data_IF_880900936015
#
_entry.id   IF_880900936015
#
_cell.length_a   1.000
_cell.length_b   1.000
_cell.length_c   1.000
_cell.angle_alpha   90.00
_cell.angle_beta   90.00
_cell.angle_gamma   90.00
#
_symmetry.space_group_name_H-M   'P 1'
#
loop_
_entity.id
_entity.type
_entity.pdbx_description
1 polymer ?
#
# COMPACT_ATOMS: atom_id res chain seq x y z
N UNK A 1 43.73 3.09 5.69
CA UNK A 1 42.40 3.08 6.01
C UNK A 1 41.76 3.41 5.00
N UNK A 2 41.82 4.85 4.49
CA UNK A 2 40.62 4.91 3.28
C UNK A 2 40.40 4.13 2.10
N UNK A 3 41.58 3.54 1.44
CA UNK A 3 41.40 2.45 0.34
C UNK A 3 40.89 1.07 0.54
N UNK A 4 40.87 0.78 2.08
CA UNK A 4 39.89 -0.38 2.22
C UNK A 4 38.21 -0.12 2.54
N UNK A 5 38.27 0.90 2.53
CA UNK A 5 36.51 1.51 2.43
C UNK A 5 36.14 1.72 1.39
N UNK A 6 36.88 2.95 0.72
CA UNK A 6 36.22 3.50 -0.64
C UNK A 6 36.43 2.40 -1.97
N UNK A 7 37.03 1.32 -1.78
CA UNK A 7 36.93 0.84 -3.27
C UNK A 7 35.79 -0.31 -2.96
N UNK A 8 35.73 -1.20 -1.65
CA UNK A 8 34.15 -1.57 -1.37
C UNK A 8 33.03 -1.04 -2.12
N UNK A 9 33.20 0.22 -1.49
CA UNK A 9 31.77 1.28 -2.36
C UNK A 9 31.73 1.68 -3.17
N UNK A 10 32.50 2.36 -3.66
CA UNK A 10 33.00 2.67 -5.62
C UNK A 10 32.43 1.04 -6.29
N UNK A 11 32.85 0.06 -5.52
CA UNK A 11 32.04 -1.42 -6.47
C UNK A 11 30.59 -1.26 -5.92
N UNK A 12 30.35 -1.37 -5.03
CA UNK A 12 28.57 -1.24 -4.78
C UNK A 12 28.04 0.08 -5.24
N UNK A 13 28.60 1.07 -5.93
CA UNK A 13 28.03 2.16 -5.96
C UNK A 13 27.97 2.32 -7.60
N UNK A 14 28.86 1.39 -8.33
CA UNK A 14 29.18 0.97 -9.75
C UNK A 14 28.37 -0.01 -10.03
N UNK A 15 27.80 -1.24 -9.04
CA UNK A 15 27.06 -2.22 -9.80
C UNK A 15 25.94 -1.68 -9.75
N UNK A 16 25.28 -1.07 -8.57
CA UNK A 16 24.06 -0.65 -8.03
C UNK A 16 23.43 0.50 -9.04
N UNK A 17 24.67 1.20 -9.69
CA UNK A 17 24.17 2.17 -10.72
C UNK A 17 23.92 1.30 -12.31
N UNK A 18 24.68 0.42 -12.26
CA UNK A 18 24.85 -0.61 -13.78
C UNK A 18 23.56 -1.40 -13.65
N UNK A 19 23.03 -1.57 -12.00
CA UNK A 19 21.74 -2.40 -12.22
C UNK A 19 20.58 -1.97 -12.61
N UNK A 20 20.38 -0.65 -11.75
CA UNK A 20 19.32 0.69 -12.07
C UNK A 20 19.20 0.88 -13.61
N UNK A 21 20.29 1.67 -14.02
CA UNK A 21 20.45 1.90 -15.59
C UNK A 21 20.52 0.73 -16.34
N UNK A 22 21.06 -0.55 -16.10
CA UNK A 22 20.77 -1.42 -17.47
C UNK A 22 19.59 -1.81 -17.73
N UNK A 23 18.64 -1.47 -17.07
CA UNK A 23 16.72 -1.84 -17.40
C UNK A 23 16.87 -0.58 -18.67
N UNK A 24 17.23 0.07 -18.71
CA UNK A 24 17.17 1.27 -19.66
C UNK A 24 18.38 1.17 -20.71
N UNK A 25 19.07 0.27 -20.66
CA UNK A 25 20.38 -0.09 -22.14
C UNK A 25 19.45 -0.92 -22.83
N UNK A 26 19.80 -0.74 -24.17
CA UNK A 26 19.24 -1.90 -24.80
C UNK A 26 21.01 -2.82 -25.71
N UNK A 27 21.37 -3.15 -24.69
CA UNK A 27 22.52 -4.18 -25.00
C UNK A 27 23.03 -5.44 -24.59
N UNK A 28 22.86 -6.60 -25.54
CA UNK A 28 22.59 -7.69 -24.99
C UNK A 28 23.39 -8.41 -23.50
N UNK A 29 24.29 -7.74 -23.60
CA UNK A 29 25.70 -8.16 -22.29
C UNK A 29 25.08 -7.71 -21.53
N UNK A 30 24.86 -6.26 -20.99
CA UNK A 30 24.23 -5.37 -19.96
C UNK A 30 22.81 -6.12 -19.40
N UNK A 31 21.85 -6.07 -20.46
CA UNK A 31 20.51 -6.63 -20.06
C UNK A 31 20.80 -8.18 -19.72
N UNK A 32 21.66 -8.81 -20.14
CA UNK A 32 21.73 -10.66 -19.77
C UNK A 32 22.30 -10.56 -18.07
N UNK A 33 23.32 -9.21 -18.07
CA UNK A 33 24.11 -9.27 -16.69
C UNK A 33 22.56 -9.10 -15.44
N UNK A 34 22.14 -7.83 -15.72
CA UNK A 34 20.90 -7.26 -15.01
C UNK A 34 19.99 -8.29 -14.89
N UNK A 35 19.22 -8.92 -15.98
CA UNK A 35 18.18 -9.55 -15.72
C UNK A 35 18.49 -10.96 -15.28
N UNK A 36 19.37 -12.04 -14.97
CA UNK A 36 19.99 -13.41 -15.09
C UNK A 36 20.99 -13.01 -13.80
N UNK A 37 21.97 -12.27 -13.71
CA UNK A 37 23.22 -12.66 -12.83
C UNK A 37 22.75 -11.90 -11.83
N UNK A 38 22.80 -10.64 -11.78
CA UNK A 38 22.19 -9.70 -10.74
C UNK A 38 21.13 -9.86 -9.88
N UNK A 39 20.24 -11.10 -10.85
CA UNK A 39 18.96 -11.56 -10.11
C UNK A 39 19.64 -12.95 -8.97
N UNK A 40 19.96 -13.14 -9.70
CA UNK A 40 20.77 -14.72 -8.58
C UNK A 40 21.52 -14.43 -8.00
N UNK A 41 22.54 -13.26 -7.85
CA UNK A 41 23.04 -13.09 -6.79
C UNK A 41 22.76 -12.32 -5.55
N UNK A 42 21.09 -11.77 -6.20
CA UNK A 42 20.36 -10.97 -5.26
C UNK A 42 19.47 -11.78 -4.75
N UNK A 43 19.11 -12.85 -5.29
CA UNK A 43 18.41 -14.54 -4.84
C UNK A 43 19.15 -15.15 -3.44
N UNK A 44 20.45 -15.18 -3.77
CA UNK A 44 20.99 -16.30 -3.13
C UNK A 44 21.32 -14.99 -1.65
N UNK A 45 21.58 -13.81 -1.82
CA UNK A 45 22.00 -13.10 -0.57
C UNK A 45 20.30 -12.86 0.14
N UNK A 46 19.48 -13.18 -0.42
CA UNK A 46 18.24 -12.66 0.16
C UNK A 46 17.88 -13.76 0.88
N UNK A 47 18.46 -14.85 0.07
CA UNK A 47 18.12 -16.28 1.07
C UNK A 47 18.64 -16.61 2.16
N UNK A 48 20.39 -15.80 2.57
CA UNK A 48 21.02 -15.51 3.55
C UNK A 48 20.49 -14.31 4.56
N UNK A 49 19.86 -13.37 4.24
CA UNK A 49 18.64 -12.52 4.87
C UNK A 49 17.75 -12.77 5.32
N UNK A 50 17.30 -13.59 4.71
CA UNK A 50 15.90 -14.58 5.45
C UNK A 50 16.51 -15.03 6.10
N UNK A 51 17.19 -15.80 6.46
CA UNK A 51 17.43 -17.09 7.29
C UNK A 51 17.63 -15.81 8.69
N UNK A 52 18.67 -15.01 8.39
CA UNK A 52 19.61 -14.10 9.28
C UNK A 52 18.26 -13.11 10.40
N UNK A 53 17.15 -12.68 9.21
CA UNK A 53 15.69 -11.97 9.24
C UNK A 53 14.67 -12.72 10.44
N UNK A 54 14.85 -14.12 10.09
CA UNK A 54 14.46 -15.29 11.03
C UNK A 54 14.82 -15.20 11.97
N UNK A 55 16.19 -16.04 12.46
CA UNK A 55 17.13 -15.54 13.71
C UNK A 55 16.47 -14.63 14.37
N UNK A 56 16.94 -13.29 13.93
CA UNK A 56 17.25 -12.41 14.63
C UNK A 56 15.89 -12.11 15.29
N UNK A 57 14.38 -12.00 14.36
CA UNK A 57 13.59 -11.93 15.06
C UNK A 57 13.02 -12.92 16.45
N UNK A 58 13.33 -14.35 16.22
CA UNK A 58 13.34 -15.31 17.02
C UNK A 58 14.28 -14.75 18.48
N UNK A 59 15.43 -14.69 18.41
CA UNK A 59 16.64 -13.98 19.24
C UNK A 59 15.69 -13.00 19.80
N UNK A 60 15.18 -11.60 19.29
CA UNK A 60 14.68 -10.41 19.78
C UNK A 60 13.18 -11.09 20.76
N UNK A 61 12.59 -11.59 20.21
CA UNK A 61 11.16 -12.21 20.94
C UNK A 61 11.66 -13.23 22.17
N UNK A 62 12.68 -14.20 22.02
CA UNK A 62 13.10 -14.86 23.40
C UNK A 62 13.51 -14.34 24.11
N UNK A 63 14.73 -13.12 23.94
CA UNK A 63 15.56 -12.25 25.34
C UNK A 63 13.92 -11.10 25.56
N UNK A 64 12.89 -11.32 24.72
CA UNK A 64 11.83 -10.25 25.67
C UNK A 64 11.50 -11.01 26.64
N UNK A 65 11.18 -12.18 26.56
CA UNK A 65 10.10 -13.69 27.16
C UNK A 65 11.20 -13.43 28.29
N UNK A 66 12.15 -13.98 28.03
CA UNK A 66 13.53 -14.68 29.21
C UNK A 66 13.60 -12.79 30.32
N UNK A 67 13.55 -11.93 29.92
CA UNK A 67 13.72 -10.50 30.85
C UNK A 67 12.70 -10.06 30.84
N UNK A 68 11.78 -10.46 30.40
CA UNK A 68 10.32 -10.45 31.04
C UNK A 68 9.82 -8.74 30.57
N UNK A 69 9.91 -8.35 29.43
CA UNK A 69 10.50 -6.67 29.46
C UNK A 69 8.42 -6.76 28.80
N UNK A 70 8.03 -5.32 28.98
CA UNK A 70 7.37 -4.91 28.64
C UNK A 70 6.24 -5.58 26.78
N UNK A 71 4.83 -5.76 28.01
CA UNK A 71 4.94 -7.24 26.83
C UNK A 71 5.25 -8.30 26.31
N UNK A 72 6.00 -8.59 27.13
CA UNK A 72 6.10 -10.07 26.80
C UNK A 72 5.45 -11.54 26.61
N UNK A 73 4.06 -10.86 27.14
CA UNK A 73 3.06 -11.99 26.35
C UNK A 73 2.94 -12.16 25.22
N UNK A 74 2.51 -11.14 24.59
CA UNK A 74 2.46 -10.99 22.78
C UNK A 74 3.94 -11.64 22.04
N UNK A 75 4.92 -11.63 22.70
CA UNK A 75 6.53 -12.25 22.30
C UNK A 75 6.29 -13.78 22.18
N UNK A 76 5.44 -14.66 23.02
CA UNK A 76 5.10 -15.93 23.43
C UNK A 76 4.39 -16.35 21.63
N UNK A 77 3.23 -15.01 21.85
CA UNK A 77 2.40 -15.65 20.58
C UNK A 77 3.01 -15.57 19.09
N UNK A 78 4.27 -14.51 19.33
CA UNK A 78 4.74 -14.23 18.16
C UNK A 78 5.87 -15.75 17.83
N UNK A 79 6.38 -16.00 18.95
CA UNK A 79 7.51 -17.23 18.76
C UNK A 79 6.73 -18.49 18.43
N UNK A 80 5.43 -18.64 19.24
CA UNK A 80 4.82 -19.87 18.94
C UNK A 80 3.85 -19.51 17.35
N UNK A 81 3.17 -18.23 16.56
CA UNK A 81 2.81 -18.19 15.14
C UNK A 81 4.22 -18.54 14.64
N UNK A 82 5.10 -18.09 14.73
CA UNK A 82 6.51 -18.06 13.92
C UNK A 82 6.55 -19.53 13.87
N UNK A 83 6.84 -20.37 14.84
CA UNK A 83 6.95 -21.91 14.61
C UNK A 83 5.97 -22.58 13.73
N UNK A 84 4.84 -22.41 14.44
CA UNK A 84 3.16 -22.82 13.37
C UNK A 84 3.64 -22.62 12.18
N UNK A 85 3.89 -21.60 11.53
CA UNK A 85 3.76 -21.40 10.31
C UNK A 85 5.07 -22.16 9.53
N UNK A 86 6.23 -21.97 10.16
CA UNK A 86 7.13 -22.83 9.71
C UNK A 86 6.75 -24.38 9.42
N UNK A 87 6.31 -25.11 10.66
CA UNK A 87 5.73 -26.09 10.54
C UNK A 87 4.67 -26.86 9.61
N UNK A 88 3.73 -25.65 9.15
CA UNK A 88 3.39 -25.77 8.63
C UNK A 88 3.84 -25.85 6.80
N UNK A 89 4.93 -24.65 7.18
CA UNK A 89 5.19 -24.51 5.95
C UNK A 89 6.51 -25.77 5.12
N UNK A 90 7.05 -25.85 5.94
CA UNK A 90 8.08 -26.80 5.90
C UNK A 90 7.87 -28.15 6.14
N UNK A 91 6.89 -28.81 6.92
CA UNK A 91 7.23 -30.39 7.40
C UNK A 91 5.60 -30.75 7.40
N UNK A 92 3.92 -29.78 6.86
CA UNK A 92 2.89 -30.55 6.86
C UNK A 92 2.39 -29.55 5.41
N UNK A 93 2.50 -30.87 4.80
CA UNK A 93 1.74 -30.77 3.77
C UNK A 93 0.22 -30.77 3.29
N UNK A 94 -0.36 -31.43 4.64
CA UNK A 94 -1.95 -31.35 4.72
C UNK A 94 -2.80 -32.21 3.55
N UNK A 95 -2.34 -32.60 2.39
CA UNK A 95 -2.81 -32.87 1.81
C UNK A 95 -2.43 -33.61 0.45
N UNK A 96 -3.31 -34.86 -0.17
CA UNK A 96 -2.23 -36.28 -0.60
C UNK A 96 -1.38 -35.38 -2.38
N UNK A 97 -0.57 -36.21 -2.80
CA UNK A 97 0.03 -35.40 -3.52
C UNK A 97 -0.51 -35.08 -4.99
N UNK A 98 -1.67 -36.03 -5.18
CA UNK A 98 -3.08 -35.43 -6.26
C UNK A 98 -3.24 -34.30 -6.22
N UNK A 99 -3.34 -33.79 -5.06
CA UNK A 99 -3.67 -32.27 -4.86
C UNK A 99 -3.10 -31.47 -5.15
N UNK A 100 -1.71 -31.82 -4.43
CA UNK A 100 -0.78 -30.57 -4.22
C UNK A 100 0.69 -30.80 -4.27
N UNK A 101 1.58 -30.38 -5.32
CA UNK A 101 2.91 -30.84 -4.58
C UNK A 101 3.99 -29.85 -3.32
N UNK A 102 4.83 -30.29 -3.10
CA UNK A 102 5.79 -29.77 -2.38
C UNK A 102 5.75 -28.42 -3.25
N UNK A 103 5.94 -27.32 -2.75
CA UNK A 103 6.43 -25.42 -2.96
C UNK A 103 4.85 -25.02 -3.03
N UNK A 104 4.26 -25.97 -4.62
CA UNK A 104 2.73 -25.65 -4.38
C UNK A 104 1.75 -25.29 -3.43
N UNK A 105 1.73 -26.50 -2.45
CA UNK A 105 0.86 -26.55 -1.38
C UNK A 105 0.18 -25.11 -0.76
N UNK A 106 1.73 -24.25 -0.75
CA UNK A 106 1.40 -23.27 0.42
C UNK A 106 0.48 -21.90 -0.47
N UNK A 107 0.11 -22.60 -1.71
CA UNK A 107 -0.98 -22.16 -2.32
C UNK A 107 -2.14 -22.62 -2.70
N UNK A 108 -2.12 -23.99 -2.47
CA UNK A 108 -3.35 -24.64 -2.76
C UNK A 108 -4.58 -24.65 -1.59
N UNK A 109 -5.59 -24.47 -2.08
CA UNK A 109 -6.88 -24.87 -1.30
C UNK A 109 -6.59 -26.34 -0.35
N UNK A 110 -7.33 -26.18 0.58
CA UNK A 110 -7.16 -27.25 1.59
C UNK A 110 -5.55 -27.74 2.39
N UNK A 111 -4.67 -27.22 2.30
CA UNK A 111 -3.61 -27.46 2.85
C UNK A 111 -3.27 -26.16 4.11
N UNK A 112 -2.63 -26.88 5.25
CA UNK A 112 -2.89 -26.49 6.56
C UNK A 112 -2.11 -25.13 6.11
N UNK A 113 -0.78 -24.48 5.26
CA UNK A 113 -0.31 -23.48 5.11
C UNK A 113 -1.24 -21.99 4.59
N UNK A 114 -2.49 -22.85 3.72
CA UNK A 114 -3.33 -21.72 2.90
C UNK A 114 -4.46 -21.40 4.22
N UNK A 115 -5.12 -22.15 4.82
CA UNK A 115 -5.76 -21.83 6.27
C UNK A 115 -5.24 -21.31 7.32
N UNK A 116 -3.96 -21.36 7.34
CA UNK A 116 -3.00 -20.09 8.34
C UNK A 116 -3.24 -18.85 7.33
N UNK A 117 -3.04 -18.89 6.23
CA UNK A 117 -3.26 -17.63 5.55
C UNK A 117 -4.77 -17.03 5.10
N UNK A 118 -5.70 -17.79 5.12
CA UNK A 118 -6.50 -17.33 5.17
C UNK A 118 -7.32 -16.63 6.40
N UNK A 119 -7.26 -17.29 7.12
CA UNK A 119 -7.75 -17.10 8.53
C UNK A 119 -7.22 -16.98 9.71
N UNK A 120 -5.65 -16.63 9.83
CA UNK A 120 -5.43 -15.85 10.27
C UNK A 120 -4.12 -14.32 9.43
N UNK A 121 -3.56 -14.44 8.74
CA UNK A 121 -2.83 -13.62 8.54
C UNK A 121 -3.80 -13.04 7.18
N UNK A 122 -4.78 -13.34 6.66
CA UNK A 122 -5.29 -12.09 5.98
C UNK A 122 -6.45 -11.28 6.48
N UNK A 123 -7.25 -11.90 7.90
CA UNK A 123 -7.76 -10.93 8.57
C UNK A 123 -6.74 -10.33 9.41
N UNK A 124 -6.06 -10.83 9.52
CA UNK A 124 -5.00 -9.76 10.87
C UNK A 124 -4.33 -8.39 10.15
N UNK A 125 -4.33 -8.72 9.08
CA UNK A 125 -3.65 -7.74 7.70
C UNK A 125 -4.79 -6.87 7.28
N UNK A 126 -5.78 -7.62 7.09
CA UNK A 126 -6.83 -6.43 6.96
C UNK A 126 -7.32 -5.52 8.34
N UNK A 127 -7.52 -6.37 9.60
CA UNK A 127 -7.01 -4.84 10.94
C UNK A 127 -6.40 -4.11 10.72
N UNK A 128 -4.80 -4.32 10.52
CA UNK A 128 -3.76 -3.37 10.59
C UNK A 128 -3.87 -2.14 9.44
N UNK A 129 -4.72 -2.60 7.97
CA UNK A 129 -5.04 -1.78 6.83
C UNK A 129 -6.03 -1.10 7.22
N UNK A 130 -7.37 -1.54 7.98
CA UNK A 130 -8.39 -1.02 8.88
C UNK A 130 -8.14 0.11 9.49
N UNK A 131 -7.49 -0.29 10.66
CA UNK A 131 -6.63 0.58 11.66
C UNK A 131 -5.82 1.70 10.94
N UNK A 132 -4.74 0.85 9.76
CA UNK A 132 -4.27 2.66 9.13
C UNK A 132 -4.85 3.35 8.28
N UNK A 133 -6.57 2.64 7.57
CA UNK A 133 -7.14 3.47 7.35
C UNK A 133 -8.06 4.33 8.08
N UNK A 134 -8.48 4.13 9.34
CA UNK A 134 -9.04 4.76 10.33
C UNK A 134 -7.80 5.82 10.67
N UNK A 135 -6.85 5.42 11.71
CA UNK A 135 -5.69 6.06 11.72
C UNK A 135 -5.30 7.88 10.88
N UNK A 136 -4.82 7.23 9.86
CA UNK A 136 -4.97 8.16 8.28
C UNK A 136 -6.05 9.36 8.45
N UNK A 137 -7.05 8.75 8.00
CA UNK A 137 -8.24 9.36 8.34
C UNK A 137 -8.72 10.74 9.35
N UNK A 138 -8.31 9.70 10.67
CA UNK A 138 -8.38 11.08 12.18
C UNK A 138 -7.44 11.84 11.61
N UNK A 139 -6.23 11.19 11.72
CA UNK A 139 -5.07 11.95 11.19
C UNK A 139 -5.06 13.77 10.37
N UNK A 140 -5.33 13.08 8.99
CA UNK A 140 -6.16 14.27 8.08
C UNK A 140 -7.11 14.82 8.78
N UNK A 141 -8.15 14.50 9.63
CA UNK A 141 -9.27 15.17 9.70
C UNK A 141 -8.46 16.10 10.94
N UNK A 142 -7.88 15.79 11.28
CA UNK A 142 -7.15 16.72 12.46
C UNK A 142 -5.98 17.89 11.91
N UNK A 143 -5.43 16.91 11.11
CA UNK A 143 -4.48 18.18 10.29
C UNK A 143 -4.67 19.06 9.31
N UNK A 144 -5.89 18.75 8.28
CA UNK A 144 -6.80 19.29 7.97
C UNK A 144 -8.05 19.58 8.47
N UNK A 145 -7.81 20.41 9.89
CA UNK A 145 -8.99 21.44 10.19
C UNK A 145 -9.52 21.99 9.32
N UNK A 146 -10.60 22.12 9.13
CA UNK A 146 -11.22 23.27 7.78
C UNK A 146 -10.74 24.28 8.15
N UNK A 147 -9.83 24.91 7.44
CA UNK A 147 -9.32 26.47 7.81
C UNK A 147 -8.90 26.85 6.25
N UNK A 148 -8.63 26.29 4.90
CA UNK A 148 -8.27 26.68 3.54
C UNK A 148 -9.09 25.35 2.85
N UNK A 149 -9.56 26.06 1.49
CA UNK A 149 -9.76 25.43 0.73
C UNK A 149 -9.57 23.94 0.19
N UNK A 150 -7.90 23.77 -0.03
CA UNK A 150 -7.22 22.74 -0.76
C UNK A 150 -7.41 21.83 0.53
N UNK A 151 -7.70 21.89 1.74
CA UNK A 151 -7.40 21.09 2.76
C UNK A 151 -9.17 19.87 2.62
N UNK A 152 -10.21 21.31 1.83
CA UNK A 152 -11.27 20.28 1.93
C UNK A 152 -11.30 19.32 0.41
N UNK A 153 -10.55 20.22 -0.03
CA UNK A 153 -10.83 19.24 -1.79
C UNK A 153 -9.80 17.53 -1.33
N UNK A 154 -8.68 18.12 -0.74
CA UNK A 154 -8.16 16.84 -0.38
C UNK A 154 -8.89 16.02 0.42
N UNK A 155 -9.73 16.34 1.36
CA UNK A 155 -10.81 15.43 2.69
C UNK A 155 -11.50 14.73 1.61
N UNK A 156 -12.49 15.59 0.70
CA UNK A 156 -13.10 14.85 -0.03
C UNK A 156 -12.76 13.95 -1.04
N UNK A 157 -11.75 14.46 -1.66
CA UNK A 157 -11.08 13.55 -2.50
C UNK A 157 -10.78 11.96 -1.89
N UNK A 158 -10.21 12.32 -0.55
CA UNK A 158 -9.60 10.95 0.42
C UNK A 158 -10.99 10.41 0.08
N UNK A 159 -11.95 10.68 1.01
CA UNK A 159 -13.31 9.68 1.20
C UNK A 159 -13.92 9.15 -0.06
N UNK A 160 -13.74 10.21 -1.36
CA UNK A 160 -14.55 9.13 -2.42
C UNK A 160 -13.06 8.29 -3.36
N UNK A 161 -12.28 8.15 -2.74
CA UNK A 161 -11.17 7.21 -3.23
C UNK A 161 -10.97 6.10 -2.43
N UNK A 162 -11.21 6.28 -1.15
CA UNK A 162 -11.74 5.33 0.69
C UNK A 162 -12.96 4.20 0.08
N UNK A 163 -14.33 5.56 -0.08
CA UNK A 163 -15.75 4.52 -0.36
C UNK A 163 -15.60 3.90 -1.94
N UNK A 164 -14.68 4.09 -3.20
CA UNK A 164 -14.70 3.41 -4.13
C UNK A 164 -13.63 1.90 -4.08
N UNK A 165 -13.23 2.25 -3.62
CA UNK A 165 -12.36 0.63 -2.85
C UNK A 165 -12.89 -0.05 -2.35
N UNK A 166 -13.72 -0.06 -1.46
CA UNK A 166 -14.72 -1.15 -0.52
C UNK A 166 -15.94 -1.66 -1.91
N UNK A 167 -16.06 -2.91 -1.30
CA UNK A 167 -16.88 -3.39 -2.11
C UNK A 167 -18.56 -2.63 -2.11
N UNK A 168 -18.75 -2.17 -0.92
CA UNK A 168 -20.16 -1.26 -1.07
C UNK A 168 -20.18 -0.03 -2.07
N UNK A 169 -19.09 0.22 -2.58
CA UNK A 169 -18.93 1.68 -3.84
C UNK A 169 -19.47 1.49 -4.92
N UNK A 170 -19.34 -0.05 -5.10
CA UNK A 170 -19.89 -0.51 -6.65
C UNK A 170 -20.96 -0.32 -6.07
N UNK A 171 -21.63 -0.85 -4.89
CA UNK A 171 -23.17 -0.44 -5.24
C UNK A 171 -23.88 0.89 -4.92
N UNK A 172 -23.29 1.73 -5.18
CA UNK A 172 -23.62 3.28 -5.19
C UNK A 172 -24.11 3.50 -6.66
N UNK A 173 -24.89 4.10 -6.92
CA UNK A 173 -25.90 4.21 -8.00
C UNK A 173 -25.27 5.68 -8.50
N UNK A 174 -25.06 5.72 -9.84
CA UNK A 174 -24.63 7.40 -10.02
C UNK A 174 -25.55 8.13 -10.00
N UNK A 175 -26.61 7.83 -9.95
CA UNK A 175 -27.52 8.84 -9.17
C UNK A 175 -27.69 9.53 -7.69
N UNK A 176 -27.01 8.23 -6.96
CA UNK A 176 -26.39 9.37 -5.57
C UNK A 176 -25.67 10.17 -5.69
N UNK A 177 -24.68 9.61 -6.66
CA UNK A 177 -23.11 10.76 -6.96
C UNK A 177 -23.99 12.04 -7.53
N UNK A 178 -24.38 12.10 -8.67
CA UNK A 178 -25.44 13.12 -8.69
C UNK A 178 -25.76 14.17 -8.25
N UNK A 179 -26.89 13.60 -7.03
CA UNK A 179 -27.17 14.03 -5.81
C UNK A 179 -26.24 14.70 -4.93
N UNK A 180 -25.25 14.11 -4.76
CA UNK A 180 -23.64 14.89 -3.61
C UNK A 180 -23.67 15.91 -4.76
N UNK A 181 -23.13 16.17 -6.18
CA UNK A 181 -22.90 17.02 -6.74
C UNK A 181 -23.99 18.37 -6.46
N UNK A 182 -25.18 17.97 -6.91
CA UNK A 182 -26.01 19.15 -7.07
C UNK A 182 -26.19 19.84 -5.42
N UNK A 183 -25.71 18.75 -4.48
CA UNK A 183 -25.52 19.40 -2.85
C UNK A 183 -24.52 20.19 -2.58
N UNK A 184 -23.73 19.47 -3.14
CA UNK A 184 -21.88 20.10 -3.23
C UNK A 184 -22.29 21.81 -3.93
N UNK A 185 -22.35 21.61 -5.03
CA UNK A 185 -23.15 23.15 -6.25
C UNK A 185 -23.77 23.96 -5.22
N UNK A 186 -24.91 23.56 -4.71
CA UNK A 186 -25.69 24.11 -3.81
C UNK A 186 -24.71 24.99 -2.29
N UNK A 187 -23.65 24.07 -1.90
CA UNK A 187 -23.14 24.84 -0.69
C UNK A 187 -22.75 26.05 -1.89
N UNK A 188 -21.53 25.79 -2.60
CA UNK A 188 -21.13 26.57 -3.55
C UNK A 188 -21.97 27.85 -4.22
N UNK A 189 -23.28 27.89 -4.44
CA UNK A 189 -24.03 28.86 -4.64
C UNK A 189 -23.80 29.69 -3.63
N UNK A 190 -24.55 29.16 -2.42
CA UNK A 190 -24.43 29.53 -0.81
C UNK A 190 -22.81 30.33 -0.41
N UNK A 191 -22.29 30.05 -0.60
CA UNK A 191 -20.69 30.39 -0.19
C UNK A 191 -20.35 32.04 -1.37
N UNK A 192 -20.90 32.06 -2.41
CA UNK A 192 -20.59 33.03 -3.30
C UNK A 192 -22.01 34.32 -3.22
N UNK A 193 -23.29 33.81 -3.48
CA UNK A 193 -24.36 34.87 -3.11
C UNK A 193 -24.92 35.04 -2.15
N UNK A 194 -24.87 33.94 -0.54
CA UNK A 194 -24.87 34.61 0.55
C UNK A 194 -26.50 34.12 0.69
N UNK A 195 -27.44 33.85 -0.20
CA UNK A 195 -28.74 33.87 -0.32
C UNK A 195 -29.33 32.71 -0.26
N UNK A 196 -30.07 32.05 0.68
CA UNK A 196 -31.08 30.98 1.24
C UNK A 196 -31.91 31.11 0.22
N UNK A 197 -32.48 31.66 -0.65
CA UNK A 197 -33.76 31.62 -1.75
C UNK A 197 -33.16 31.25 -2.56
N UNK A 198 -31.99 31.56 -3.45
CA UNK A 198 -30.93 31.09 -4.70
C UNK A 198 -30.64 30.00 -4.44
N UNK A 199 -30.28 29.74 -2.89
CA UNK A 199 -29.94 28.18 -2.72
C UNK A 199 -30.43 27.03 -2.77
N UNK A 200 -31.75 27.13 -2.27
CA UNK A 200 -33.17 26.26 -2.10
C UNK A 200 -33.50 26.24 -3.54
N UNK A 201 -33.48 27.52 -4.07
CA UNK A 201 -34.04 27.13 -5.73
C UNK A 201 -33.01 26.48 -6.73
N UNK A 202 -31.68 26.18 -6.77
CA UNK A 202 -30.34 25.68 -7.29
C UNK A 202 -30.81 24.40 -6.96
N UNK A 203 -31.03 23.92 -5.62
CA UNK A 203 -30.91 22.41 -4.90
C UNK A 203 -32.17 22.41 -5.53
N UNK A 204 -33.05 22.74 -4.87
CA UNK A 204 -34.61 21.95 -5.76
C UNK A 204 -34.71 21.79 -7.26
N UNK A 205 -34.32 22.56 -7.76
CA UNK A 205 -34.16 22.72 -9.26
C UNK A 205 -33.20 21.40 -9.57
N UNK A 206 -32.08 21.30 -9.24
CA UNK A 206 -31.04 20.85 -9.23
C UNK A 206 -31.35 19.58 -9.38
N UNK A 207 -32.18 18.81 -8.29
CA UNK A 207 -32.60 17.52 -7.60
C UNK A 207 -33.93 17.06 -8.60
N UNK A 208 -34.76 17.92 -8.64
CA UNK A 208 -35.76 17.53 -10.11
C UNK A 208 -35.39 17.11 -11.63
N UNK A 209 -34.12 18.22 -11.70
CA UNK A 209 -33.44 17.78 -13.25
C UNK A 209 -33.20 16.37 -12.93
N UNK A 210 -31.99 16.12 -12.15
CA UNK A 210 -31.43 14.61 -11.90
C UNK A 210 -32.45 13.61 -12.26
N UNK A 211 -33.95 13.54 -11.25
CA UNK A 211 -34.61 12.27 -10.60
C UNK A 211 -35.74 12.67 -11.98
N UNK A 212 -35.94 13.63 -12.97
CA UNK A 212 -36.17 13.54 -13.91
C UNK A 212 -35.16 13.16 -15.27
N UNK A 213 -34.54 13.56 -15.55
CA UNK A 213 -33.71 13.07 -15.97
C UNK A 213 -33.26 11.77 -16.00
N UNK A 214 -33.07 11.11 -14.90
CA UNK A 214 -33.48 9.55 -14.71
C UNK A 214 -34.02 8.83 -15.15
N UNK A 215 -35.28 9.38 -14.77
CA UNK A 215 -37.02 8.53 -15.06
C UNK A 215 -36.90 8.54 -16.09
N UNK A 216 -36.38 9.67 -17.05
CA UNK A 216 -36.78 9.49 -18.44
C UNK A 216 -36.13 8.76 -19.55
N UNK A 217 -34.31 8.73 -18.94
CA UNK A 217 -33.73 8.08 -19.68
C UNK A 217 -33.24 6.22 -19.21
N UNK A 218 -34.16 5.72 -18.04
CA UNK A 218 -34.66 4.82 -17.43
C UNK A 218 -32.80 4.13 -17.05
N UNK A 219 -31.95 5.08 -16.88
CA UNK A 219 -30.25 4.70 -16.61
C UNK A 219 -30.02 3.53 -15.45
N UNK A 220 -29.32 2.73 -15.60
CA UNK A 220 -28.95 1.46 -14.91
C UNK A 220 -27.85 1.95 -13.85
N UNK A 221 -27.57 0.86 -12.92
CA UNK A 221 -26.66 1.63 -11.68
C UNK A 221 -25.56 2.75 -12.28
N UNK A 222 -24.71 2.13 -13.17
CA UNK A 222 -23.49 2.54 -13.66
C UNK A 222 -23.39 3.33 -14.88
N UNK A 223 -24.82 4.15 -15.27
CA UNK A 223 -24.61 5.06 -15.92
C UNK A 223 -25.49 6.38 -15.44
N UNK A 224 -24.87 7.90 -15.91
CA UNK A 224 -23.61 7.75 -16.75
C UNK A 224 -22.47 7.25 -16.05
N UNK A 225 -21.41 7.05 -17.29
CA UNK A 225 -20.64 6.53 -16.35
C UNK A 225 -19.68 7.75 -15.72
N UNK A 226 -19.74 8.61 -15.82
CA UNK A 226 -18.82 9.90 -15.51
C UNK A 226 -19.06 9.72 -14.37
N UNK A 227 -20.20 9.48 -13.85
CA UNK A 227 -20.88 9.81 -12.31
C UNK A 227 -20.55 8.91 -11.74
N UNK A 228 -20.32 7.67 -12.26
CA UNK A 228 -20.26 6.14 -11.42
C UNK A 228 -18.79 6.11 -10.58
N UNK A 229 -18.82 5.57 -9.04
CA UNK A 229 -18.02 5.95 -8.48
C UNK A 229 -16.92 5.36 -8.58
N UNK A 230 -16.44 4.07 -9.33
CA UNK A 230 -15.85 3.06 -9.50
C UNK A 230 -15.28 3.71 -10.43
N UNK A 231 -15.74 4.20 -11.87
CA UNK A 231 -14.79 4.95 -12.78
C UNK A 231 -13.98 5.89 -12.37
N UNK A 232 -14.76 7.23 -11.24
CA UNK A 232 -14.46 8.16 -10.99
C UNK A 232 -12.68 8.02 -9.99
N UNK A 233 -13.08 6.87 -9.27
CA UNK A 233 -12.25 6.46 -8.29
C UNK A 233 -10.87 5.61 -9.25
N UNK A 234 -11.48 5.05 -10.51
CA UNK A 234 -10.13 4.55 -11.18
C UNK A 234 -9.24 5.16 -11.99
N UNK A 235 -10.15 6.26 -12.42
CA UNK A 235 -9.40 7.61 -12.74
C UNK A 235 -8.52 8.37 -11.89
N UNK A 236 -8.72 8.95 -10.48
CA UNK A 236 -8.27 9.24 -9.39
C UNK A 236 -6.82 8.32 -9.16
N UNK A 237 -6.90 7.03 -9.42
CA UNK A 237 -5.87 6.08 -9.09
C UNK A 237 -5.00 6.07 -10.38
N UNK A 238 -5.41 6.08 -11.60
CA UNK A 238 -4.59 5.51 -12.78
C UNK A 238 -3.54 7.41 -13.00
N UNK A 239 -4.42 8.33 -12.70
CA UNK A 239 -3.66 9.95 -12.99
C UNK A 239 -2.66 10.34 -11.43
N UNK A 240 -3.45 11.10 -10.66
CA UNK A 240 -2.99 11.85 -9.99
C UNK A 240 -2.32 10.66 -8.73
N UNK A 241 -2.96 9.52 -8.17
CA UNK A 241 -2.27 8.52 -7.09
C UNK A 241 -1.14 8.14 -8.00
N UNK A 242 -1.12 7.61 -9.04
CA UNK A 242 0.41 6.57 -9.59
C UNK A 242 1.61 8.46 -9.86
N UNK A 243 0.98 9.40 -10.04
CA UNK A 243 1.99 10.74 -10.05
C UNK A 243 2.66 10.66 -8.76
N UNK A 244 1.61 10.58 -7.71
CA UNK A 244 2.27 10.98 -6.37
C UNK A 244 2.66 9.59 -5.74
N UNK A 245 2.53 8.29 -6.19
CA UNK A 245 3.26 7.54 -6.42
C UNK A 245 4.82 7.03 -6.42
N UNK A 246 4.54 7.44 -8.19
CA UNK A 246 6.09 8.10 -8.30
C UNK A 246 7.17 8.51 -7.16
N UNK A 247 6.35 10.42 -7.68
CA UNK A 247 7.41 10.56 -6.91
C UNK A 247 7.72 10.55 -5.37
N UNK A 248 6.92 9.89 -4.53
CA UNK A 248 6.99 9.08 -3.21
C UNK A 248 8.54 7.85 -3.23
N UNK A 249 8.10 7.39 -4.42
CA UNK A 249 9.08 6.27 -4.91
C UNK A 249 10.43 6.73 -4.91
N UNK A 250 10.19 7.96 -6.07
CA UNK A 250 11.74 8.58 -6.21
C UNK A 250 12.23 8.95 -5.23
N UNK A 251 11.65 9.56 -3.97
CA UNK A 251 11.58 10.03 -2.99
C UNK A 251 12.58 9.09 -2.22
N UNK A 252 11.88 7.93 -2.06
CA UNK A 252 12.14 7.27 -1.02
C UNK A 252 14.07 6.25 -1.77
N UNK A 253 13.56 6.33 -3.15
CA UNK A 253 15.11 5.50 -3.30
C UNK A 253 16.21 6.81 -3.56
N UNK A 254 15.88 8.14 -3.99
CA UNK A 254 16.62 9.17 -3.30
C UNK A 254 17.30 9.03 -2.24
N UNK A 255 16.38 9.06 -0.69
CA UNK A 255 16.76 8.76 0.07
C UNK A 255 17.63 7.32 0.53
N UNK A 256 17.03 6.42 0.25
CA UNK A 256 18.45 5.28 0.47
C UNK A 256 19.27 5.16 -0.58
N UNK A 257 19.54 6.21 -1.49
CA UNK A 257 20.83 6.41 -2.17
C UNK A 257 21.46 7.41 -1.61
N UNK A 258 21.04 8.57 -0.84
CA UNK A 258 21.99 9.06 0.41
C UNK A 258 22.06 8.57 1.31
N UNK A 259 21.63 8.04 2.19
CA UNK A 259 21.81 6.82 2.95
C UNK A 259 22.79 5.84 3.01
N UNK A 260 22.64 5.47 2.08
CA UNK A 260 23.50 4.43 1.72
C UNK A 260 24.54 4.72 1.41
N UNK A 261 24.89 6.17 0.34
CA UNK A 261 26.42 6.84 0.35
C UNK A 261 26.96 7.55 1.65
N UNK A 262 26.14 8.18 2.41
CA UNK A 262 26.20 7.99 3.93
C UNK A 262 26.74 7.18 4.46
N UNK A 263 26.44 5.78 4.95
CA UNK A 263 27.14 4.55 5.02
C UNK A 263 28.36 4.21 4.64
N UNK A 264 28.55 4.36 2.74
CA UNK A 264 29.52 4.70 2.01
C UNK A 264 30.52 5.25 2.87
N UNK A 265 30.21 6.88 2.58
CA UNK A 265 31.15 7.56 3.12
C UNK A 265 31.72 8.01 4.37
N UNK A 266 31.23 6.92 5.29
CA UNK A 266 31.19 6.90 6.71
C UNK A 266 31.04 8.35 7.54
N UNK A 267 30.04 8.93 7.39
CA UNK A 267 29.21 10.26 7.74
C UNK A 267 28.93 9.57 8.99
N UNK A 268 28.01 8.15 8.38
CA UNK A 268 27.05 7.28 9.75
C UNK A 268 27.54 6.42 9.53
N UNK A 269 28.10 5.66 11.26
CA UNK A 269 28.42 4.17 11.75
C UNK A 269 27.01 3.70 11.49
N UNK A 270 27.14 2.47 11.35
CA UNK A 270 26.33 1.14 11.09
C UNK A 270 26.03 1.27 12.70
N UNK A 271 24.70 0.33 13.37
CA UNK A 271 24.67 0.83 14.11
C UNK A 271 25.42 -0.59 15.20
N UNK A 272 25.56 -1.65 14.17
CA UNK A 272 26.06 -2.91 14.02
C UNK A 272 27.59 -2.70 14.00
N UNK A 273 28.22 -1.37 14.15
CA UNK A 273 29.33 -1.20 14.52
C UNK A 273 29.71 -0.70 15.62
N UNK A 274 30.06 -1.42 17.02
CA UNK A 274 31.06 -0.61 17.66
C UNK A 274 32.08 -1.83 17.73
#
# INVERSE_FOLDING_TARGET
>A
MIWKRQIPILIVAFIGALTLFGWFVEEPNIQAFVDDDATQWYDILASFAIILGAMNLMKMQIQKVARQKKGWPYSIVAIFGFLFAITAGFFIKGVDDSVAVWGAHVTTEGTLFKWIFDYMFTPLSATMFSLLAFFVASASYRAFRIRNFEASLLLVAGIIIMVGRVPIGSLISSWVIMYIIVLALGIGVNTWKKDKKITFSVVGVGIIIVTVAGMMTGWPLDKPAIFYLPIIQEWIYYYPNVAGTRAIMIGVGLGIFATSIRYILGIEKSYIGE
#
